data_IF_774425811024
#
_entry.id   IF_774425811024
#
_cell.length_a   1.000
_cell.length_b   1.000
_cell.length_c   1.000
_cell.angle_alpha   90.00
_cell.angle_beta   90.00
_cell.angle_gamma   90.00
#
_symmetry.space_group_name_H-M   'P 1'
#
loop_
_entity.id
_entity.type
_entity.pdbx_description
1 polymer ?
#
# COMPACT_ATOMS: atom_id res chain seq x y z
N UNK A 1 -26.36 -8.44 -18.39
CA UNK A 1 -26.07 -8.53 -16.63
C UNK A 1 -25.53 -7.04 -16.49
N UNK A 2 -26.72 -6.67 -15.62
CA UNK A 2 -26.30 -5.36 -14.90
C UNK A 2 -25.36 -5.45 -13.88
N UNK A 3 -23.88 -4.60 -14.76
CA UNK A 3 -23.38 -4.16 -13.93
C UNK A 3 -23.24 -3.11 -13.09
N UNK A 4 -24.37 -3.43 -11.72
CA UNK A 4 -24.32 -2.60 -10.55
C UNK A 4 -23.18 -2.09 -10.37
N UNK A 5 -22.47 -0.95 -11.12
CA UNK A 5 -21.42 -0.59 -10.14
C UNK A 5 -21.64 -0.43 -8.42
N UNK A 6 -20.88 -1.30 -8.09
CA UNK A 6 -20.93 -0.85 -6.59
C UNK A 6 -20.45 0.09 -6.47
N UNK A 7 -21.25 1.11 -5.64
CA UNK A 7 -19.94 2.59 -5.22
C UNK A 7 -19.42 1.94 -3.52
N UNK A 8 -18.23 1.47 -3.77
CA UNK A 8 -17.01 1.35 -2.80
C UNK A 8 -16.97 2.75 -1.97
N UNK A 9 -17.64 4.11 -2.44
CA UNK A 9 -17.27 5.03 -1.41
C UNK A 9 -18.06 5.35 -0.44
N UNK A 10 -19.20 4.58 -0.01
CA UNK A 10 -19.92 4.47 0.82
C UNK A 10 -20.73 4.07 1.72
N UNK A 11 -19.80 3.14 3.05
CA UNK A 11 -20.24 1.80 3.33
C UNK A 11 -20.10 2.12 4.82
N UNK A 12 -21.77 1.95 5.15
CA UNK A 12 -21.47 1.63 6.96
C UNK A 12 -20.99 0.59 7.54
N UNK A 13 -19.84 0.92 8.03
CA UNK A 13 -18.69 -0.12 8.55
C UNK A 13 -19.44 -0.97 10.07
N UNK A 14 -19.65 -0.18 10.69
CA UNK A 14 -20.93 -0.98 11.80
C UNK A 14 -21.78 -2.09 11.41
N UNK A 15 -22.61 -1.29 10.18
CA UNK A 15 -23.80 -2.56 10.08
C UNK A 15 -23.42 -3.21 9.48
N UNK A 16 -22.40 -3.01 8.33
CA UNK A 16 -21.73 -4.46 7.09
C UNK A 16 -20.98 -5.11 8.61
N UNK A 17 -20.33 -5.09 9.60
CA UNK A 17 -19.59 -5.86 10.57
C UNK A 17 -20.48 -6.37 11.35
N UNK A 18 -21.98 -6.04 11.70
CA UNK A 18 -22.91 -6.37 12.10
C UNK A 18 -23.63 -7.45 11.29
N UNK A 19 -24.09 -6.96 10.30
CA UNK A 19 -24.78 -7.92 9.45
C UNK A 19 -23.95 -9.26 8.72
N UNK A 20 -22.32 -9.26 9.17
CA UNK A 20 -21.71 -10.01 8.73
C UNK A 20 -21.74 -10.12 7.55
N UNK A 21 -21.86 -9.27 6.53
CA UNK A 21 -21.80 -8.71 5.07
C UNK A 21 -20.35 -9.52 4.47
N UNK A 22 -20.28 -9.75 3.56
CA UNK A 22 -18.60 -9.59 2.31
C UNK A 22 -19.01 -9.41 1.28
N UNK A 23 -18.00 -8.50 1.09
CA UNK A 23 -17.88 -7.52 -0.50
C UNK A 23 -16.33 -7.95 -1.06
N UNK A 24 -16.19 -8.14 -2.27
CA UNK A 24 -15.11 -8.67 -3.04
C UNK A 24 -15.26 -8.15 -4.37
N UNK A 25 -14.29 -7.31 -5.18
CA UNK A 25 -14.18 -6.83 -6.28
C UNK A 25 -12.72 -6.01 -6.46
N UNK A 26 -12.49 -5.46 -7.89
CA UNK A 26 -11.45 -4.87 -8.24
C UNK A 26 -11.84 -3.23 -8.39
N UNK A 27 -10.63 -2.32 -7.82
CA UNK A 27 -10.40 -1.15 -8.13
C UNK A 27 -9.01 -1.00 -9.18
N UNK A 28 -9.03 -0.43 -10.18
CA UNK A 28 -7.80 0.17 -11.02
C UNK A 28 -6.30 1.26 -9.82
N UNK A 29 -5.67 0.80 -9.77
CA UNK A 29 -5.04 1.63 -8.90
C UNK A 29 -4.57 3.00 -9.57
N UNK A 30 -4.48 2.89 -10.90
CA UNK A 30 -4.49 4.04 -11.83
C UNK A 30 -5.78 5.10 -11.29
N UNK A 31 -6.45 4.79 -11.17
CA UNK A 31 -7.42 5.78 -10.85
C UNK A 31 -7.78 5.90 -9.07
N UNK A 32 -7.18 5.61 -8.14
CA UNK A 32 -6.59 6.06 -7.29
C UNK A 32 -6.32 6.94 -7.16
N UNK A 33 -6.33 8.25 -6.82
CA UNK A 33 -5.87 9.90 -7.11
C UNK A 33 -4.23 9.84 -6.48
N UNK A 34 -4.08 9.80 -5.21
CA UNK A 34 -2.46 9.71 -4.36
C UNK A 34 -1.69 8.44 -5.05
N UNK A 35 -2.27 6.79 -5.33
CA UNK A 35 -1.61 6.13 -5.75
C UNK A 35 -1.06 5.59 -7.02
N UNK A 36 -1.74 6.79 -7.31
CA UNK A 36 -1.16 7.00 -9.60
C UNK A 36 0.13 7.51 -9.39
N UNK A 37 -0.09 8.93 -8.65
CA UNK A 37 0.59 9.56 -8.45
C UNK A 37 2.28 8.59 -8.44
N UNK A 38 2.17 7.33 -7.70
CA UNK A 38 3.63 6.43 -7.99
C UNK A 38 3.89 5.55 -8.59
N UNK A 39 2.63 4.73 -9.66
CA UNK A 39 2.64 4.16 -10.23
C UNK A 39 3.25 4.43 -11.76
N UNK A 40 3.69 3.98 -12.33
CA UNK A 40 3.80 4.17 -13.95
C UNK A 40 2.53 3.75 -14.59
N UNK A 41 2.39 4.52 -15.72
CA UNK A 41 1.13 4.77 -16.52
C UNK A 41 1.39 2.66 -17.02
N UNK A 42 0.31 2.17 -17.36
CA UNK A 42 -0.01 1.11 -17.58
C UNK A 42 -1.21 0.99 -18.59
N UNK A 43 -0.74 0.34 -19.74
CA UNK A 43 -1.93 0.27 -20.90
C UNK A 43 -3.09 -0.60 -20.33
N UNK A 44 -2.55 -1.60 -19.58
CA UNK A 44 -3.21 -3.00 -19.18
C UNK A 44 -4.06 -2.38 -17.84
N UNK A 45 -3.71 -0.96 -17.15
CA UNK A 45 -4.48 -1.33 -15.60
C UNK A 45 -3.50 -1.36 -14.50
N UNK A 46 -4.06 -0.84 -13.65
CA UNK A 46 -3.17 -1.85 -12.34
C UNK A 46 -4.50 -2.43 -11.38
N UNK A 47 -4.91 -3.42 -11.76
CA UNK A 47 -5.91 -4.27 -10.61
C UNK A 47 -5.28 -4.40 -9.20
N UNK A 48 -6.53 -3.98 -7.99
CA UNK A 48 -6.33 -4.10 -7.09
C UNK A 48 -7.36 -4.92 -6.96
N UNK A 49 -7.24 -6.14 -6.14
CA UNK A 49 -7.87 -7.27 -5.73
C UNK A 49 -8.45 -7.00 -4.50
N UNK A 50 -9.71 -7.13 -3.94
CA UNK A 50 -10.13 -6.65 -2.61
C UNK A 50 -11.06 -7.67 -2.05
N UNK A 51 -10.63 -8.01 -0.99
CA UNK A 51 -12.37 -8.90 -0.28
C UNK A 51 -12.17 -8.35 1.02
N UNK A 52 -13.62 -7.89 1.69
CA UNK A 52 -14.12 -7.27 2.95
C UNK A 52 -14.84 -8.35 3.82
N UNK A 53 -14.92 -8.48 4.82
CA UNK A 53 -15.75 -9.75 5.37
C UNK A 53 -16.21 -8.62 7.06
N UNK A 54 -17.28 -8.31 6.80
CA UNK A 54 -17.75 -8.22 8.30
C UNK A 54 -17.75 -9.63 9.56
N UNK A 55 -17.68 -9.42 10.52
CA UNK A 55 -17.88 -9.76 11.50
C UNK A 55 -18.70 -9.69 12.88
N UNK A 56 -19.12 -10.08 13.46
CA UNK A 56 -20.46 -9.39 14.25
C UNK A 56 -19.73 -9.56 15.88
N UNK A 57 -18.31 -9.94 16.40
CA UNK A 57 -18.11 -10.39 17.03
C UNK A 57 -16.59 -10.68 17.02
N UNK A 58 -15.96 -9.75 17.20
CA UNK A 58 -14.06 -10.77 17.71
C UNK A 58 -13.93 -9.87 19.06
N UNK A 59 -13.58 -10.43 19.51
CA UNK A 59 -13.39 -9.65 21.19
C UNK A 59 -14.03 -8.61 21.60
N UNK A 60 -15.73 -8.84 21.51
CA UNK A 60 -16.67 -7.93 22.19
C UNK A 60 -17.19 -7.17 21.43
N UNK A 61 -15.97 -6.45 19.91
CA UNK A 61 -16.32 -5.40 19.20
C UNK A 61 -16.67 -5.95 17.82
N UNK A 62 -17.93 -5.35 17.28
CA UNK A 62 -17.75 -5.56 15.55
C UNK A 62 -16.34 -5.38 15.23
N UNK A 63 -16.00 -6.51 14.09
CA UNK A 63 -14.66 -5.90 12.91
C UNK A 63 -15.32 -6.32 11.37
N UNK A 64 -14.04 -5.99 10.57
CA UNK A 64 -13.43 -6.52 9.42
C UNK A 64 -12.40 -6.65 8.94
N UNK A 65 -12.66 -7.75 8.47
CA UNK A 65 -11.49 -8.34 8.02
C UNK A 65 -11.04 -7.72 6.29
N UNK A 66 -9.94 -7.12 5.88
CA UNK A 66 -9.58 -6.54 4.52
C UNK A 66 -8.44 -7.52 3.76
N UNK A 67 -8.61 -7.97 2.96
CA UNK A 67 -7.73 -9.11 2.03
C UNK A 67 -7.70 -8.24 0.73
N UNK A 68 -6.39 -7.77 0.58
CA UNK A 68 -5.73 -7.17 -0.72
C UNK A 68 -4.86 -7.79 -1.68
N UNK A 69 -5.17 -8.16 -2.81
CA UNK A 69 -3.72 -8.61 -3.33
C UNK A 69 -3.88 -7.54 -4.96
N UNK A 70 -2.51 -7.33 -5.43
CA UNK A 70 -2.33 -6.49 -6.56
C UNK A 70 -0.91 -6.54 -6.96
N UNK A 71 -1.04 -6.04 -8.02
CA UNK A 71 0.80 -6.43 -9.03
C UNK A 71 0.86 -4.77 -10.02
N UNK A 72 1.46 -3.74 -9.17
CA UNK A 72 1.98 -2.34 -9.23
C UNK A 72 2.80 -2.30 -9.89
N UNK A 73 2.70 -1.48 -11.35
CA UNK A 73 3.89 -1.13 -12.13
C UNK A 73 4.78 0.23 -11.27
N UNK A 74 5.56 -0.10 -10.79
CA UNK A 74 6.85 1.00 -10.24
C UNK A 74 7.71 1.19 -10.83
N UNK A 75 9.04 1.96 -10.74
CA UNK A 75 10.28 2.63 -11.26
C UNK A 75 11.06 1.71 -9.95
N UNK A 76 11.88 0.87 -10.41
CA UNK A 76 13.25 -0.02 -9.48
C UNK A 76 14.23 1.12 -9.09
N UNK A 77 14.16 1.44 -8.38
CA UNK A 77 15.44 2.43 -7.69
C UNK A 77 16.60 2.15 -7.52
N UNK A 78 17.26 1.27 -8.17
CA UNK A 78 18.43 0.80 -8.39
C UNK A 78 18.69 0.85 -9.99
N UNK A 79 18.03 0.24 -10.91
CA UNK A 79 18.35 0.65 -12.14
C UNK A 79 17.46 1.63 -13.01
N UNK A 80 16.25 1.94 -12.11
CA UNK A 80 15.61 3.31 -13.33
C UNK A 80 14.44 2.16 -14.09
N UNK A 81 14.64 1.35 -14.15
CA UNK A 81 13.75 0.59 -15.26
C UNK A 81 11.79 0.20 -14.59
N UNK A 82 11.23 -0.61 -15.48
CA UNK A 82 10.05 -0.81 -14.73
C UNK A 82 10.23 -2.21 -14.29
N UNK A 83 9.28 -2.23 -13.19
CA UNK A 83 9.30 -3.27 -12.18
C UNK A 83 7.77 -3.54 -11.38
N UNK A 84 7.44 -4.93 -11.61
CA UNK A 84 6.28 -5.38 -10.64
C UNK A 84 5.98 -5.45 -9.11
N UNK A 85 5.80 -4.50 -8.35
CA UNK A 85 5.66 -4.56 -6.78
C UNK A 85 4.53 -5.50 -6.32
N UNK A 86 4.48 -6.76 -5.74
CA UNK A 86 3.91 -7.36 -5.79
C UNK A 86 3.16 -6.99 -4.11
N UNK A 87 1.74 -6.89 -4.06
CA UNK A 87 1.14 -6.28 -2.91
C UNK A 87 0.60 -7.77 -2.53
N UNK A 88 0.44 -7.97 -1.18
CA UNK A 88 -0.75 -9.16 -0.73
C UNK A 88 -0.31 -8.84 1.05
N UNK A 89 -1.73 -7.95 1.13
CA UNK A 89 -1.91 -7.56 2.82
C UNK A 89 -3.78 -8.53 3.52
N UNK A 90 -3.39 -8.40 4.84
CA UNK A 90 -4.46 -8.66 5.36
C UNK A 90 -4.62 -7.94 6.64
N UNK A 91 -5.42 -7.54 6.84
CA UNK A 91 -5.88 -6.68 7.69
C UNK A 91 -7.67 -6.75 8.90
N UNK A 92 -6.96 -6.90 9.98
CA UNK A 92 -7.85 -7.09 11.01
C UNK A 92 -8.48 -5.66 11.99
N UNK A 93 -9.91 -4.92 11.13
CA UNK A 93 -9.82 -3.64 11.87
C UNK A 93 -11.02 -4.10 13.03
N UNK A 94 -10.87 -3.79 14.52
CA UNK A 94 -11.95 -3.54 15.02
C UNK A 94 -12.62 -2.22 15.44
N UNK A 95 -14.15 -2.50 15.32
CA UNK A 95 -15.13 -1.34 14.84
C UNK A 95 -15.41 -0.78 16.64
N UNK A 96 -14.76 0.97 17.02
CA UNK A 96 -15.27 1.28 17.94
C UNK A 96 -15.94 2.61 17.91
N UNK A 97 -16.79 2.93 19.23
CA UNK A 97 -17.59 4.47 18.20
C UNK A 97 -16.57 5.45 19.11
N UNK A 98 -15.50 5.20 19.59
CA UNK A 98 -14.29 5.78 19.66
C UNK A 98 -12.79 5.38 19.99
N UNK A 99 -11.99 5.98 19.55
CA UNK A 99 -10.50 5.41 19.07
C UNK A 99 -10.07 5.50 20.77
N UNK A 100 -9.33 4.02 21.14
CA UNK A 100 -8.57 4.31 22.66
C UNK A 100 -7.64 4.97 22.61
N UNK A 101 -7.44 5.95 24.12
CA UNK A 101 -6.53 6.62 24.17
C UNK A 101 -5.00 6.47 24.36
N UNK A 102 -5.83 4.70 24.94
CA UNK A 102 -4.23 4.57 25.07
C UNK A 102 -4.06 2.93 24.34
N UNK A 103 -3.34 3.22 23.31
CA UNK A 103 -3.01 1.40 22.11
C UNK A 103 -1.84 0.79 23.01
N UNK A 104 -2.18 -0.21 23.35
CA UNK A 104 -0.75 -0.97 23.55
C UNK A 104 0.49 -0.72 22.58
N UNK A 105 1.32 -0.62 22.86
CA UNK A 105 2.90 -0.86 21.45
C UNK A 105 3.04 -2.01 21.24
N UNK A 106 1.92 -3.31 22.19
CA UNK A 106 2.04 -4.56 21.50
C UNK A 106 1.29 -5.26 20.82
N UNK A 107 -0.05 -4.59 20.55
CA UNK A 107 -1.67 -4.82 20.48
C UNK A 107 -1.60 -4.58 18.70
N UNK A 108 -0.98 -5.84 18.27
CA UNK A 108 -0.77 -5.67 16.82
C UNK A 108 -2.39 -5.49 16.18
N UNK A 109 -3.86 -5.02 16.80
CA UNK A 109 -5.23 -4.79 16.35
C UNK A 109 -4.86 -3.46 15.83
N UNK A 110 -5.74 -3.45 14.67
CA UNK A 110 -5.90 -2.30 14.18
C UNK A 110 -7.25 -1.03 14.60
N UNK A 111 -7.40 -0.29 14.75
CA UNK A 111 -8.46 0.58 15.08
C UNK A 111 -9.13 1.05 14.16
N UNK A 112 -10.92 0.78 13.99
CA UNK A 112 -11.45 1.64 12.71
C UNK A 112 -12.63 2.39 13.76
N UNK A 113 -12.64 3.69 13.56
CA UNK A 113 -14.19 4.29 14.03
C UNK A 113 -14.91 4.13 13.29
N UNK A 114 -16.21 3.84 14.52
CA UNK A 114 -17.64 3.99 13.52
C UNK A 114 -17.82 5.05 12.45
N UNK A 115 -18.63 4.82 11.10
CA UNK A 115 -18.54 5.60 10.33
C UNK A 115 -19.68 5.23 9.33
N UNK A 116 -21.08 5.82 9.32
CA UNK A 116 -22.29 5.21 8.26
C UNK A 116 -21.69 5.47 7.08
N UNK A 117 -20.54 6.18 6.69
CA UNK A 117 -20.05 6.65 5.32
C UNK A 117 -18.18 6.79 5.17
N UNK A 118 -18.33 5.08 5.26
CA UNK A 118 -16.92 5.00 5.33
C UNK A 118 -16.46 4.89 3.74
N UNK A 119 -15.57 5.20 3.30
CA UNK A 119 -14.95 5.08 2.05
C UNK A 119 -14.01 4.09 1.89
N UNK A 120 -14.28 3.23 1.67
CA UNK A 120 -13.53 1.79 1.46
C UNK A 120 -12.38 1.96 0.17
N UNK A 121 -12.44 1.99 -1.02
CA UNK A 121 -11.83 2.56 -2.14
C UNK A 121 -10.58 3.50 -0.88
N UNK A 122 -10.51 5.06 -0.45
CA UNK A 122 -9.67 5.66 0.22
C UNK A 122 -9.30 4.69 1.33
N UNK A 123 -9.28 3.51 2.02
CA UNK A 123 -9.01 2.70 3.24
C UNK A 123 -8.30 1.93 2.26
N UNK A 124 -8.03 1.66 1.11
CA UNK A 124 -7.77 0.29 0.44
C UNK A 124 -6.31 1.09 -0.36
N UNK A 125 -6.43 2.34 -0.77
CA UNK A 125 -5.27 3.48 -1.09
C UNK A 125 -4.58 3.27 -0.06
N UNK A 126 -5.02 3.93 1.27
CA UNK A 126 -3.81 3.77 2.07
C UNK A 126 -3.24 3.03 2.75
N UNK A 127 -3.79 2.24 2.76
CA UNK A 127 -2.82 0.58 3.45
C UNK A 127 -1.78 0.28 1.98
N UNK A 128 -2.17 0.49 0.74
CA UNK A 128 -1.19 -0.07 -0.02
C UNK A 128 -0.45 0.96 0.07
N UNK A 129 -0.14 2.39 0.36
CA UNK A 129 0.96 3.27 0.25
C UNK A 129 1.29 3.46 1.56
N UNK A 130 0.98 2.93 2.25
CA UNK A 130 1.85 2.60 3.36
C UNK A 130 2.60 1.26 3.45
N UNK A 131 2.23 0.34 2.64
CA UNK A 131 2.85 -1.01 2.64
C UNK A 131 3.74 -0.91 1.25
N UNK A 132 3.97 0.20 0.39
CA UNK A 132 4.65 0.14 -0.35
C UNK A 132 5.96 1.01 0.13
N UNK A 133 7.28 -0.08 -0.25
CA UNK A 133 8.67 0.50 0.15
C UNK A 133 9.21 1.67 -0.30
N UNK A 134 9.71 2.26 0.40
CA UNK A 134 10.22 3.70 0.23
C UNK A 134 10.75 4.09 -1.31
N UNK A 135 12.08 2.93 -1.11
CA UNK A 135 12.60 2.58 -2.26
C UNK A 135 12.42 1.27 -2.99
N UNK A 136 11.05 0.54 -4.37
CA UNK A 136 11.51 -0.41 -4.70
C UNK A 136 12.52 -1.04 -5.60
N UNK A 137 13.14 -1.70 -5.15
CA UNK A 137 13.73 -2.46 -5.56
C UNK A 137 14.05 -4.03 -6.59
N UNK A 138 14.29 -4.29 -7.57
CA UNK A 138 14.45 -5.50 -7.93
C UNK A 138 15.02 -6.80 -7.13
N UNK A 139 14.75 -7.58 -6.63
CA UNK A 139 15.08 -9.03 -5.79
C UNK A 139 16.83 -9.55 -5.89
N UNK A 140 16.97 -9.39 -7.64
CA UNK A 140 17.76 -9.59 -8.08
C UNK A 140 19.02 -8.38 -8.27
N UNK A 141 20.20 -8.34 -8.50
CA UNK A 141 21.12 -7.55 -8.79
C UNK A 141 21.09 -7.00 -10.51
N UNK A 142 20.09 -6.16 -10.21
CA UNK A 142 20.02 -5.11 -11.68
C UNK A 142 20.94 -3.80 -11.77
N UNK A 143 21.56 -3.64 -11.04
CA UNK A 143 23.31 -2.40 -11.17
C UNK A 143 23.40 -2.53 -12.83
N UNK A 144 23.50 -1.32 -13.33
CA UNK A 144 23.58 -1.21 -14.54
C UNK A 144 25.23 -0.86 -15.02
N UNK A 145 25.43 0.10 -13.67
CA UNK A 145 27.01 0.24 -13.36
C UNK A 145 27.88 -0.54 -12.75
N UNK A 146 28.64 -1.51 -13.36
CA UNK A 146 30.21 -1.82 -12.96
C UNK A 146 30.62 -0.59 -12.15
N UNK A 147 30.56 -1.03 -10.92
CA UNK A 147 31.20 -0.19 -9.49
C UNK A 147 32.64 0.09 -9.83
N UNK A 148 33.13 0.01 -11.24
CA UNK A 148 34.45 0.90 -11.07
C UNK A 148 34.35 2.70 -10.86
N UNK A 149 35.02 2.61 -9.74
CA UNK A 149 35.22 3.92 -8.65
C UNK A 149 36.68 4.15 -9.77
N UNK A 150 36.29 5.02 -11.12
CA UNK A 150 37.23 5.42 -12.06
C UNK A 150 38.44 6.02 -10.76
N UNK A 151 39.67 5.86 -11.16
CA UNK A 151 40.77 6.79 -10.03
C UNK A 151 40.01 8.50 -10.53
N UNK A 152 39.51 8.89 -9.66
CA UNK A 152 39.07 10.22 -9.64
C UNK A 152 40.86 11.45 -9.59
N UNK A 153 40.88 11.72 -10.45
CA UNK A 153 42.45 12.44 -10.20
C UNK A 153 41.90 13.08 -9.51
N UNK A 154 43.45 13.01 -8.43
CA UNK A 154 43.26 13.67 -6.91
C UNK A 154 43.30 15.14 -7.10
N UNK A 155 42.58 16.02 -6.87
CA UNK A 155 42.74 17.47 -7.13
C UNK A 155 44.30 17.99 -6.38
N UNK A 156 45.06 17.10 -5.11
CA UNK A 156 45.60 17.45 -4.33
C UNK A 156 47.16 16.68 -5.15
N UNK A 157 47.03 16.07 -6.01
CA UNK A 157 48.63 15.73 -6.44
C UNK A 157 48.94 16.65 -6.77
N UNK A 158 48.81 17.92 -7.24
CA UNK A 158 50.33 18.77 -7.47
C UNK A 158 50.71 19.32 -5.91
N UNK A 159 50.24 18.81 -4.68
CA UNK A 159 50.98 19.11 -3.57
C UNK A 159 52.08 18.45 -3.19
N UNK A 160 52.19 17.13 -4.02
CA UNK A 160 53.13 16.50 -3.75
C UNK A 160 54.57 16.66 -4.22
N UNK A 161 54.63 17.65 -5.11
CA UNK A 161 55.86 18.54 -5.58
C UNK A 161 56.54 19.52 -5.10
N UNK A 162 55.44 20.49 -3.74
CA UNK A 162 56.24 21.32 -2.86
C UNK A 162 56.44 21.26 -1.43
N UNK A 163 56.49 20.15 -1.36
CA UNK A 163 57.17 19.29 0.02
C UNK A 163 58.60 19.24 0.16
N UNK A 164 59.21 20.13 0.47
CA UNK A 164 60.81 19.20 0.29
C UNK A 164 61.18 18.78 1.74
#
# INVERSE_FOLDING_TARGET
MNDIAINYTAINNLEFAQAQQTLAGEIDALKCERLAETLLPSSKGAPISFKIIGAAKQLRNPSLHLHLDAKLPVTCQRCLDEMLLNINLDFNYIICNALPTEIDENDDTDWLEAAPEMNLQALIEDEILLAMPIAPMHDHDCSKQSMQSGEKPNPFAVLKGLIK
#
